data_IF_993283545490
#
_entry.id   IF_993283545490
#
_cell.length_a   1.000
_cell.length_b   1.000
_cell.length_c   1.000
_cell.angle_alpha   90.00
_cell.angle_beta   90.00
_cell.angle_gamma   90.00
#
_symmetry.space_group_name_H-M   'P 1'
#
loop_
_entity.id
_entity.type
_entity.pdbx_description
1 polymer ?
#
# COMPACT_ATOMS: atom_id res chain seq x y z
N UNK A 1 27.06 23.12 -28.39
CA UNK A 1 25.86 23.07 -26.95
C UNK A 1 25.66 21.33 -26.68
N UNK A 2 25.98 20.65 -26.02
CA UNK A 2 25.75 18.96 -25.50
C UNK A 2 24.64 19.24 -25.53
N UNK A 3 24.21 17.93 -25.78
CA UNK A 3 22.49 17.40 -25.50
C UNK A 3 22.63 17.40 -23.90
N UNK A 4 21.49 18.02 -23.48
CA UNK A 4 21.64 17.64 -21.68
C UNK A 4 21.15 15.94 -21.33
N UNK A 5 21.50 15.50 -20.88
CA UNK A 5 21.25 13.92 -20.65
C UNK A 5 19.97 13.80 -20.14
N UNK A 6 20.02 12.35 -20.78
CA UNK A 6 17.88 12.33 -20.42
C UNK A 6 17.87 11.13 -18.82
N UNK A 7 17.28 11.65 -18.66
CA UNK A 7 16.38 11.21 -17.23
C UNK A 7 16.99 10.00 -16.74
N UNK A 8 17.03 8.66 -17.64
CA UNK A 8 17.85 7.64 -17.56
C UNK A 8 19.17 7.27 -17.61
N UNK A 9 19.74 8.44 -18.61
CA UNK A 9 21.16 8.57 -18.83
C UNK A 9 21.91 9.21 -17.51
N UNK A 10 20.67 9.97 -16.64
CA UNK A 10 21.30 10.54 -15.09
C UNK A 10 21.32 9.58 -13.97
N UNK A 11 20.37 8.83 -14.21
CA UNK A 11 19.48 7.44 -12.89
C UNK A 11 21.40 6.35 -12.95
N UNK A 12 21.25 6.34 -14.02
CA UNK A 12 22.92 5.34 -14.77
C UNK A 12 24.00 6.25 -14.33
N UNK A 13 24.62 7.14 -14.59
CA UNK A 13 25.49 7.73 -14.23
C UNK A 13 25.67 7.76 -11.86
N UNK A 14 24.44 8.09 -11.93
CA UNK A 14 24.15 7.96 -10.60
C UNK A 14 24.74 6.50 -9.52
N UNK A 15 24.12 5.74 -10.12
CA UNK A 15 23.91 4.36 -9.98
C UNK A 15 25.54 3.75 -10.05
N UNK A 16 26.16 4.41 -11.25
CA UNK A 16 27.72 4.02 -11.70
C UNK A 16 28.83 4.65 -10.29
N UNK A 17 28.49 5.93 -9.93
CA UNK A 17 29.00 7.10 -9.33
C UNK A 17 29.07 6.68 -7.85
N UNK A 18 27.71 6.09 -7.38
CA UNK A 18 27.47 5.66 -6.25
C UNK A 18 28.41 4.35 -5.96
N UNK A 19 28.19 3.53 -7.02
CA UNK A 19 28.90 2.04 -6.97
C UNK A 19 29.75 1.81 -6.82
N UNK A 20 30.91 2.70 -7.65
CA UNK A 20 32.47 3.25 -7.68
C UNK A 20 32.75 3.90 -6.01
N UNK A 21 32.16 4.38 -4.93
CA UNK A 21 32.34 5.40 -4.31
C UNK A 21 32.44 4.76 -3.19
N UNK A 22 31.41 3.72 -3.45
CA UNK A 22 30.64 2.92 -1.93
C UNK A 22 31.67 1.47 -0.98
N UNK A 23 32.09 2.05 -0.33
CA UNK A 23 33.09 1.45 0.54
C UNK A 23 32.42 0.42 1.68
N UNK A 24 31.01 0.73 1.50
CA UNK A 24 30.26 -0.37 2.05
C UNK A 24 30.63 -2.58 1.74
N UNK A 25 31.15 -2.70 2.53
CA UNK A 25 31.64 -4.51 1.91
C UNK A 25 30.10 -5.19 2.40
N UNK A 26 29.87 -5.51 1.53
CA UNK A 26 28.39 -6.23 1.23
C UNK A 26 28.74 -7.90 0.82
N UNK A 27 29.80 -8.15 1.97
CA UNK A 27 30.60 -9.67 1.65
C UNK A 27 29.48 -10.67 1.91
N UNK A 28 28.15 -10.72 1.31
CA UNK A 28 27.08 -11.33 1.81
C UNK A 28 26.28 -11.46 3.31
N UNK A 29 27.07 -10.67 3.91
CA UNK A 29 26.53 -10.60 5.63
C UNK A 29 25.17 -9.88 5.01
N UNK A 30 24.13 -11.11 5.40
CA UNK A 30 22.80 -10.69 5.52
C UNK A 30 22.56 -10.33 6.94
N UNK A 31 22.11 -8.91 6.86
CA UNK A 31 22.02 -8.09 8.06
C UNK A 31 21.14 -9.39 9.49
N UNK A 32 21.64 -9.49 10.27
CA UNK A 32 20.78 -10.72 10.93
C UNK A 32 19.28 -10.27 10.96
N UNK A 33 18.56 -11.39 10.86
CA UNK A 33 16.65 -11.50 10.90
C UNK A 33 16.53 -11.28 12.24
N UNK A 34 15.64 -9.91 11.74
CA UNK A 34 15.34 -9.50 13.02
C UNK A 34 14.01 -10.24 13.77
N UNK A 35 14.34 -10.22 15.37
CA UNK A 35 13.46 -11.29 16.31
C UNK A 35 12.09 -11.75 16.07
N UNK A 36 11.36 -12.81 16.04
CA UNK A 36 10.05 -12.96 15.41
C UNK A 36 8.96 -12.01 16.50
N UNK A 37 8.62 -11.83 15.65
CA UNK A 37 7.73 -10.56 16.31
C UNK A 37 6.31 -11.20 16.68
N UNK A 38 5.77 -11.10 18.33
CA UNK A 38 4.64 -11.59 18.65
C UNK A 38 3.59 -11.13 18.07
N UNK A 39 4.04 -9.61 18.01
CA UNK A 39 2.65 -8.71 17.58
C UNK A 39 1.68 -9.32 16.70
N UNK A 40 0.15 -9.73 17.60
CA UNK A 40 -0.59 -10.16 16.27
C UNK A 40 -0.89 -9.48 16.33
N UNK A 41 -1.31 -8.26 14.97
CA UNK A 41 -2.61 -7.33 14.80
C UNK A 41 -3.57 -7.79 15.35
N UNK A 42 -4.46 -7.16 16.45
CA UNK A 42 -6.05 -7.56 16.69
C UNK A 42 -6.87 -7.35 15.62
N UNK A 43 -7.85 -8.75 15.18
CA UNK A 43 -8.65 -9.41 14.33
C UNK A 43 -9.76 -7.79 14.48
N UNK A 44 -9.94 -7.05 13.68
CA UNK A 44 -10.85 -6.31 13.48
C UNK A 44 -11.95 -6.37 13.29
N UNK A 45 -13.10 -6.72 13.86
CA UNK A 45 -14.37 -7.19 13.00
C UNK A 45 -15.63 -5.74 12.77
N UNK A 46 -15.58 -5.71 11.78
CA UNK A 46 -16.25 -4.80 10.99
C UNK A 46 -17.68 -5.32 11.10
N UNK A 47 -18.60 -4.49 12.32
CA UNK A 47 -20.25 -5.09 12.17
C UNK A 47 -20.49 -4.22 10.65
N UNK A 48 -22.17 -4.77 10.41
CA UNK A 48 -23.06 -4.16 9.69
C UNK A 48 -23.43 -2.87 10.20
N UNK A 49 -23.85 -2.72 11.71
CA UNK A 49 -23.93 -1.40 12.21
C UNK A 49 -23.29 -0.66 11.84
N UNK A 50 -21.84 -0.78 11.93
CA UNK A 50 -20.95 0.06 12.06
C UNK A 50 -20.49 0.38 10.44
N UNK A 51 -20.27 -0.41 9.01
CA UNK A 51 -21.04 0.14 8.19
C UNK A 51 -21.93 1.25 7.48
N UNK A 52 -23.57 0.41 8.20
CA UNK A 52 -24.26 1.52 7.99
C UNK A 52 -24.27 2.75 8.48
N UNK A 53 -23.69 2.92 10.12
CA UNK A 53 -23.41 4.33 10.44
C UNK A 53 -22.27 5.09 9.48
N UNK A 54 -21.44 4.13 9.02
CA UNK A 54 -20.36 4.93 8.57
C UNK A 54 -21.13 5.74 6.93
N UNK A 55 -21.67 5.33 6.58
CA UNK A 55 -22.25 5.43 4.81
C UNK A 55 -23.22 5.98 5.38
N UNK A 56 -24.17 6.26 6.33
CA UNK A 56 -25.16 7.17 6.76
C UNK A 56 -24.89 8.83 7.03
N UNK A 57 -22.80 8.79 7.61
CA UNK A 57 -22.27 9.86 7.66
C UNK A 57 -21.79 10.70 6.43
N UNK A 58 -21.64 10.07 5.35
CA UNK A 58 -21.43 10.66 4.15
C UNK A 58 -21.94 11.86 3.92
N UNK A 59 -20.96 12.89 3.88
CA UNK A 59 -21.60 14.57 3.03
C UNK A 59 -22.21 14.33 1.29
N UNK A 60 -23.44 13.70 1.06
CA UNK A 60 -23.29 14.11 -0.61
C UNK A 60 -23.25 15.16 -1.25
N UNK A 61 -22.60 16.44 -0.91
CA UNK A 61 -22.29 17.59 -1.52
C UNK A 61 -20.43 17.37 -2.11
N UNK A 62 -20.09 16.42 -1.39
CA UNK A 62 -18.58 16.24 -1.40
C UNK A 62 -18.36 16.04 -3.27
N UNK A 63 -17.03 16.25 -3.46
CA UNK A 63 -16.41 15.64 -4.74
C UNK A 63 -16.47 13.99 -4.67
N UNK A 64 -16.66 13.78 -5.95
CA UNK A 64 -16.59 12.41 -6.45
C UNK A 64 -14.86 11.86 -6.20
N UNK A 65 -14.39 10.70 -6.30
CA UNK A 65 -12.98 10.07 -6.56
C UNK A 65 -13.31 10.23 -8.10
N UNK A 66 -11.78 9.14 -8.23
CA UNK A 66 -11.50 9.07 -9.51
C UNK A 66 -12.09 8.23 -10.34
N UNK A 67 -12.78 7.39 -9.26
CA UNK A 67 -14.02 6.26 -9.52
C UNK A 67 -15.03 6.52 -10.16
N UNK A 68 -15.77 7.82 -10.19
CA UNK A 68 -16.66 8.51 -10.21
C UNK A 68 -17.90 8.20 -9.58
N UNK A 69 -17.98 7.30 -8.29
CA UNK A 69 -19.50 6.86 -7.51
C UNK A 69 -19.12 8.32 -6.65
N UNK A 70 -20.56 8.55 -6.47
CA UNK A 70 -20.99 9.87 -5.92
C UNK A 70 -21.51 9.50 -4.58
N UNK A 71 -21.24 10.15 -3.24
CA UNK A 71 -21.84 9.60 -1.93
C UNK A 71 -22.84 8.91 -1.93
N UNK A 72 -24.04 9.60 -2.73
CA UNK A 72 -25.05 9.63 -2.39
C UNK A 72 -25.84 8.32 -2.77
N UNK A 73 -24.65 7.44 -4.22
CA UNK A 73 -25.11 6.01 -4.46
C UNK A 73 -24.91 4.88 -2.93
N UNK A 74 -23.41 5.75 -2.41
CA UNK A 74 -23.57 4.84 -1.45
C UNK A 74 -24.39 4.50 -0.26
N UNK A 75 -24.79 5.89 -0.18
CA UNK A 75 -25.93 5.77 0.84
C UNK A 75 -26.54 4.83 0.97
N UNK A 76 -27.79 5.14 -0.79
CA UNK A 76 -28.83 4.51 -1.29
C UNK A 76 -28.01 2.78 -1.42
N UNK A 77 -27.15 2.83 -1.23
CA UNK A 77 -26.56 1.53 -1.56
C UNK A 77 -26.26 0.73 -0.33
N UNK A 78 -26.27 0.95 0.75
CA UNK A 78 -25.53 0.92 2.05
C UNK A 78 -26.06 -0.62 2.57
N UNK A 79 -27.06 -0.58 2.71
CA UNK A 79 -28.15 -2.08 3.37
C UNK A 79 -27.40 -3.22 2.16
N UNK A 80 -26.89 -2.75 1.40
CA UNK A 80 -26.20 -3.87 -0.06
C UNK A 80 -25.21 -3.78 0.42
N UNK A 81 -24.42 -3.10 0.57
CA UNK A 81 -22.95 -2.57 0.71
C UNK A 81 -22.19 -3.31 2.12
N UNK A 82 -23.18 -2.90 3.40
CA UNK A 82 -23.00 -3.33 4.70
C UNK A 82 -22.53 -4.67 4.54
N UNK A 83 -21.47 -5.32 5.51
CA UNK A 83 -21.05 -6.45 4.40
C UNK A 83 -21.90 -7.75 5.31
N UNK A 84 -22.34 -8.64 4.98
CA UNK A 84 -22.44 -10.09 5.01
C UNK A 84 -21.66 -10.24 6.18
N UNK A 85 -21.39 -11.41 7.22
CA UNK A 85 -20.68 -11.52 8.02
C UNK A 85 -19.61 -12.16 7.65
N UNK A 86 -18.20 -11.47 6.69
CA UNK A 86 -17.34 -12.25 6.19
C UNK A 86 -16.25 -11.52 6.66
N UNK A 87 -15.55 -11.85 7.81
CA UNK A 87 -13.86 -11.45 8.53
C UNK A 87 -13.29 -10.86 7.13
N UNK A 88 -13.52 -9.57 7.07
CA UNK A 88 -12.36 -8.64 6.21
C UNK A 88 -11.20 -8.90 7.05
N UNK A 89 -10.33 -9.80 6.85
CA UNK A 89 -9.22 -10.04 7.53
C UNK A 89 -8.46 -8.99 6.62
N UNK A 90 -7.94 -7.73 7.39
CA UNK A 90 -7.11 -6.54 6.62
C UNK A 90 -5.55 -7.09 7.48
N UNK A 91 -4.64 -8.23 6.77
CA UNK A 91 -3.56 -8.10 6.79
C UNK A 91 -2.51 -7.44 5.95
N UNK A 92 -2.20 -6.45 7.23
CA UNK A 92 -0.65 -5.56 6.86
C UNK A 92 0.11 -6.38 6.60
N UNK A 93 0.30 -7.02 5.19
CA UNK A 93 1.91 -7.67 4.84
C UNK A 93 3.00 -7.22 5.74
N UNK A 94 3.91 -7.86 6.49
CA UNK A 94 4.81 -7.39 6.47
C UNK A 94 5.57 -6.77 5.26
N UNK A 95 5.78 -5.76 5.36
CA UNK A 95 7.13 -4.84 4.78
C UNK A 95 8.20 -6.21 4.07
N UNK A 96 7.95 -6.88 2.71
CA UNK A 96 8.84 -7.66 2.39
C UNK A 96 10.37 -6.87 2.65
N UNK A 97 11.43 -6.65 3.11
CA UNK A 97 12.15 -5.96 3.29
C UNK A 97 12.41 -5.44 2.10
N UNK A 98 12.35 -3.96 2.27
CA UNK A 98 12.03 -3.18 0.91
C UNK A 98 13.34 -3.36 0.33
N UNK A 99 13.82 -4.24 -0.82
CA UNK A 99 14.56 -4.78 -1.66
C UNK A 99 14.56 -3.26 -2.46
N UNK A 100 15.86 -2.49 -2.56
CA UNK A 100 16.22 -1.11 -2.75
C UNK A 100 15.79 -1.29 -4.24
N UNK A 101 15.71 -2.01 -4.90
CA UNK A 101 15.76 -2.34 -6.77
C UNK A 101 14.53 -2.45 -7.04
N UNK A 102 13.36 -2.81 -6.28
CA UNK A 102 12.38 -2.75 -6.99
C UNK A 102 11.56 -1.73 -6.82
N UNK A 103 11.56 -1.66 -8.86
CA UNK A 103 10.61 0.01 -9.03
C UNK A 103 9.19 -0.11 -8.05
N UNK A 104 8.97 0.74 -7.55
CA UNK A 104 7.31 1.11 -6.89
C UNK A 104 6.08 0.29 -7.24
N UNK A 105 6.09 -0.46 -6.90
CA UNK A 105 4.99 -2.10 -6.98
C UNK A 105 4.15 -1.61 -6.33
N UNK A 106 2.65 -0.96 -7.07
CA UNK A 106 1.71 -1.13 -6.11
C UNK A 106 1.14 -1.68 -5.36
N UNK A 107 0.55 -2.03 -4.38
CA UNK A 107 0.42 -2.62 -2.83
C UNK A 107 -0.40 -3.62 -3.90
N UNK A 108 -0.04 -4.44 -3.93
CA UNK A 108 -1.22 -6.21 -4.34
C UNK A 108 -2.30 -6.24 -3.37
N UNK A 109 -3.53 -6.15 -3.31
CA UNK A 109 -4.18 -6.50 -2.41
C UNK A 109 -4.67 -7.76 -2.70
N UNK A 110 -4.19 -8.73 -1.75
CA UNK A 110 -4.86 -9.95 -2.07
C UNK A 110 -5.88 -10.26 -1.20
N UNK A 111 -7.13 -10.03 -2.38
CA UNK A 111 -8.28 -11.05 -1.39
C UNK A 111 -8.42 -12.37 -1.49
N UNK A 112 -8.46 -13.01 -0.63
CA UNK A 112 -9.18 -14.46 -0.63
C UNK A 112 -10.64 -14.54 -0.19
N UNK A 113 -11.36 -15.14 -1.14
CA UNK A 113 -12.87 -15.62 -0.64
C UNK A 113 -12.44 -16.93 0.18
#
# INVERSE_FOLDING_TARGET
MAPLPSPVSKDELFSQTFAQNSTLDDSGLVPPSPPPSDYFMSTIEILRNDVLHALAGLNPRKAYGPDGVPPIVLKNCASVLAPTPGLIRIQKSPRRSMDPYEPWSSPVWVSRA
#
